data_IF_584356754859
#
_entry.id   IF_584356754859
#
_cell.length_a   1.000
_cell.length_b   1.000
_cell.length_c   1.000
_cell.angle_alpha   90.00
_cell.angle_beta   90.00
_cell.angle_gamma   90.00
#
_symmetry.space_group_name_H-M   'P 1'
#
loop_
_entity.id
_entity.type
_entity.pdbx_description
1 polymer ?
#
# COMPACT_ATOMS: atom_id res chain seq x y z
N UNK A 1 -4.19 -18.50 -14.41
CA UNK A 1 -4.42 -18.37 -13.86
C UNK A 1 -3.05 -16.66 -13.89
N UNK A 2 -3.17 -15.62 -13.27
CA UNK A 2 -2.33 -14.90 -13.50
C UNK A 2 -1.50 -15.25 -12.59
N UNK A 3 -0.11 -14.87 -11.94
CA UNK A 3 1.25 -15.16 -11.17
C UNK A 3 0.74 -14.28 -9.90
N UNK A 4 0.57 -14.79 -8.45
CA UNK A 4 0.55 -13.87 -7.70
C UNK A 4 1.02 -12.68 -7.66
N UNK A 5 0.83 -11.88 -7.15
CA UNK A 5 1.86 -10.22 -7.67
C UNK A 5 2.76 -10.10 -6.43
N UNK A 6 3.62 -11.09 -5.89
CA UNK A 6 4.38 -10.95 -4.93
C UNK A 6 5.35 -10.74 -5.06
N UNK A 7 6.45 -10.45 -4.44
CA UNK A 7 7.71 -10.67 -4.84
C UNK A 7 8.48 -10.48 -3.54
N UNK A 8 10.17 -10.22 -3.51
CA UNK A 8 10.25 -9.61 -2.48
C UNK A 8 10.59 -7.78 -2.18
N UNK A 9 10.43 -7.86 -0.52
CA UNK A 9 9.83 -5.94 -0.37
C UNK A 9 10.63 -5.14 -1.03
N UNK A 10 12.04 -5.41 -1.23
CA UNK A 10 12.99 -4.62 -1.91
C UNK A 10 12.39 -4.16 -3.24
N UNK A 11 11.86 -5.05 -3.80
CA UNK A 11 11.89 -5.28 -5.52
C UNK A 11 10.66 -5.23 -6.02
N UNK A 12 9.58 -4.91 -4.82
CA UNK A 12 8.43 -4.79 -4.80
C UNK A 12 8.44 -2.73 -5.07
N UNK A 13 8.77 -2.44 -3.55
CA UNK A 13 9.18 -0.93 -3.16
C UNK A 13 9.82 -0.24 -4.60
N UNK A 14 10.89 -0.86 -5.06
CA UNK A 14 11.53 -0.38 -6.25
C UNK A 14 10.75 0.10 -7.07
N UNK A 15 10.00 -0.91 -7.53
CA UNK A 15 9.07 -0.59 -9.03
C UNK A 15 7.59 0.02 -8.35
N UNK A 16 7.21 -0.10 -7.35
CA UNK A 16 6.26 1.05 -6.60
C UNK A 16 7.15 2.64 -7.02
N UNK A 17 7.83 3.20 -6.39
CA UNK A 17 8.84 4.05 -6.79
C UNK A 17 8.89 4.46 -7.92
N UNK A 18 9.37 3.34 -8.66
CA UNK A 18 9.28 3.89 -9.91
C UNK A 18 8.03 4.32 -10.90
N UNK A 19 7.30 4.40 -10.39
CA UNK A 19 5.24 4.81 -10.61
C UNK A 19 5.27 5.82 -9.85
N UNK A 20 6.50 6.82 -9.22
CA UNK A 20 6.18 8.09 -8.46
C UNK A 20 5.70 7.78 -7.09
N UNK A 21 5.32 6.13 -6.97
CA UNK A 21 4.21 6.18 -5.35
C UNK A 21 5.37 5.92 -4.33
N UNK A 22 4.96 6.35 -3.34
CA UNK A 22 5.42 6.24 -1.73
C UNK A 22 4.65 6.02 -0.66
N UNK A 23 5.21 5.30 0.01
CA UNK A 23 4.34 4.79 1.56
C UNK A 23 3.75 6.07 2.41
N UNK A 24 2.94 5.85 2.24
CA UNK A 24 2.14 7.01 3.05
C UNK A 24 1.54 6.76 4.53
N UNK A 25 0.89 4.92 4.70
CA UNK A 25 0.58 4.61 5.43
C UNK A 25 0.89 2.82 5.55
N UNK A 26 1.30 2.68 7.27
CA UNK A 26 1.72 1.15 7.73
C UNK A 26 1.11 1.22 8.72
N UNK A 27 0.73 0.06 8.75
CA UNK A 27 -0.01 -0.93 9.93
C UNK A 27 0.40 -2.58 10.12
N UNK A 28 0.28 -2.87 11.19
CA UNK A 28 0.69 -4.18 11.90
C UNK A 28 -0.61 -4.78 11.93
N UNK A 29 -1.28 -5.95 11.22
CA UNK A 29 -2.11 -6.54 11.63
C UNK A 29 -1.76 -7.33 13.03
N UNK A 30 -2.94 -8.25 13.49
CA UNK A 30 -2.84 -9.21 14.49
C UNK A 30 -1.81 -10.51 14.25
N UNK A 31 -1.41 -10.64 13.09
CA UNK A 31 -1.22 -12.36 12.55
C UNK A 31 0.32 -11.75 12.22
N UNK A 32 0.45 -10.04 12.29
CA UNK A 32 2.36 -9.69 12.13
C UNK A 32 2.35 -9.66 10.80
N UNK A 33 1.66 -9.62 10.12
CA UNK A 33 1.77 -9.10 8.20
C UNK A 33 1.24 -7.50 8.65
N UNK A 34 2.21 -6.64 7.44
CA UNK A 34 2.55 -5.30 7.42
C UNK A 34 1.77 -4.70 6.05
N UNK A 35 0.93 -4.02 6.66
CA UNK A 35 -0.08 -3.51 5.53
C UNK A 35 1.00 -2.00 5.11
N UNK A 36 1.08 -1.93 3.88
CA UNK A 36 1.55 -0.23 3.76
C UNK A 36 0.29 0.08 2.40
N UNK A 37 0.16 1.29 2.52
CA UNK A 37 -0.13 2.21 1.15
C UNK A 37 0.54 3.00 0.56
N UNK A 38 1.00 2.63 -0.98
CA UNK A 38 1.79 3.50 -1.33
C UNK A 38 1.00 4.10 -2.14
N UNK A 39 1.10 6.11 -2.42
CA UNK A 39 0.48 6.50 -3.20
C UNK A 39 1.21 7.10 -3.94
N UNK A 40 0.96 8.03 -5.40
CA UNK A 40 1.89 8.95 -6.17
C UNK A 40 0.97 9.89 -5.92
N UNK A 41 1.81 11.55 -6.22
CA UNK A 41 0.98 12.76 -6.61
C UNK A 41 -0.03 12.40 -7.88
N UNK A 42 0.41 11.66 -8.70
CA UNK A 42 -0.90 11.93 -9.91
C UNK A 42 -2.06 10.92 -8.99
N UNK A 43 -2.03 10.25 -8.43
CA UNK A 43 -3.40 9.39 -7.39
C UNK A 43 -3.47 8.17 -8.13
N UNK A 44 -2.30 7.46 -8.77
CA UNK A 44 -2.04 6.45 -8.47
C UNK A 44 -1.58 5.85 -7.05
N UNK A 45 -2.17 4.41 -7.19
CA UNK A 45 -1.63 3.78 -5.55
C UNK A 45 -1.70 2.31 -5.62
N UNK A 46 -1.41 1.60 -4.36
CA UNK A 46 -0.95 0.24 -4.09
C UNK A 46 -1.17 -0.26 -2.95
N UNK A 47 -1.83 -1.20 -2.72
CA UNK A 47 -1.66 -1.05 -1.25
C UNK A 47 -1.18 -3.12 -1.10
N UNK A 48 0.01 -2.90 -0.13
CA UNK A 48 0.77 -3.86 -0.57
C UNK A 48 0.66 -4.65 1.10
N UNK A 49 1.09 -6.27 1.75
CA UNK A 49 1.04 -6.88 2.44
C UNK A 49 2.00 -7.57 2.46
N UNK A 50 3.18 -7.65 3.64
CA UNK A 50 4.45 -7.58 3.82
C UNK A 50 4.93 -8.56 4.70
N UNK A 51 5.00 -10.16 4.87
CA UNK A 51 4.70 -11.00 5.90
C UNK A 51 6.30 -10.69 6.77
N UNK A 52 6.40 -11.52 7.56
CA UNK A 52 7.38 -11.72 8.86
C UNK A 52 9.04 -11.81 7.76
N UNK A 53 8.86 -13.19 6.36
CA UNK A 53 9.74 -13.02 5.82
C UNK A 53 10.17 -12.10 4.29
N UNK A 54 9.45 -10.86 4.75
CA UNK A 54 9.59 -9.91 3.92
C UNK A 54 9.54 -10.21 2.17
N UNK A 55 8.20 -11.01 2.26
CA UNK A 55 7.65 -10.85 0.79
C UNK A 55 6.59 -10.01 1.24
N UNK A 56 6.12 -9.38 0.11
CA UNK A 56 5.35 -8.43 0.11
C UNK A 56 4.23 -9.09 -1.53
N UNK A 57 2.95 -8.61 -0.89
CA UNK A 57 2.25 -8.82 -1.62
C UNK A 57 1.14 -8.28 -2.62
N UNK A 58 0.99 -7.44 -3.30
CA UNK A 58 -0.31 -6.94 -3.98
C UNK A 58 -1.55 -6.97 -3.33
N UNK A 59 -2.52 -6.44 -2.42
CA UNK A 59 -3.94 -6.71 -2.13
C UNK A 59 -4.80 -5.87 -3.14
N UNK A 60 -4.22 -4.85 -3.45
CA UNK A 60 -5.12 -3.65 -3.99
C UNK A 60 -4.27 -2.59 -5.09
N UNK A 61 -4.93 -2.20 -6.00
CA UNK A 61 -4.57 -1.47 -6.97
C UNK A 61 -4.98 -0.35 -7.44
N UNK A 62 -4.73 0.89 -8.57
CA UNK A 62 -5.74 1.50 -8.71
C UNK A 62 -5.22 3.32 -9.11
N UNK A 63 -5.92 3.58 -9.30
CA UNK A 63 -5.73 5.13 -9.91
C UNK A 63 -6.67 6.34 -8.74
N UNK A 64 -6.69 7.58 -9.33
CA UNK A 64 -7.71 8.41 -8.46
C UNK A 64 -7.63 8.08 -7.25
N UNK A 65 -6.76 7.91 -6.44
CA UNK A 65 -6.74 7.93 -5.17
C UNK A 65 -6.34 9.66 -4.69
N UNK A 66 -6.87 9.83 -3.65
CA UNK A 66 -7.45 11.22 -3.47
C UNK A 66 -7.24 10.85 -1.26
N UNK A 67 -6.47 12.08 -0.61
CA UNK A 67 -6.70 12.02 0.43
C UNK A 67 -7.96 12.52 0.92
N UNK A 68 -8.86 11.53 1.93
CA UNK A 68 -10.11 12.38 2.38
C UNK A 68 -9.89 13.15 3.12
N UNK A 69 -10.80 14.20 3.35
CA UNK A 69 -11.22 15.50 3.96
C UNK A 69 -11.68 14.58 5.27
N UNK A 70 -11.14 15.19 6.34
CA UNK A 70 -11.71 15.10 7.90
C UNK A 70 -13.24 15.67 7.73
N UNK A 71 -14.46 14.70 8.10
CA UNK A 71 -15.68 15.13 8.37
C UNK A 71 -15.82 15.71 9.66
N UNK A 72 -17.35 15.88 9.98
CA UNK A 72 -17.37 16.48 11.50
C UNK A 72 -17.28 15.35 12.35
N UNK A 73 -18.26 14.30 11.60
CA UNK A 73 -18.26 12.81 12.32
C UNK A 73 -17.07 12.32 12.44
N UNK A 74 -15.88 12.33 11.67
CA UNK A 74 -14.55 11.38 11.77
C UNK A 74 -13.86 11.98 12.93
N UNK A 75 -14.45 13.65 13.29
CA UNK A 75 -13.41 14.64 14.37
C UNK A 75 -14.20 14.06 15.57
N UNK A 76 -15.23 13.59 15.81
CA UNK A 76 -15.54 13.66 17.30
C UNK A 76 -15.63 11.84 17.69
N UNK A 77 -15.18 10.99 16.13
CA UNK A 77 -15.27 9.84 16.68
C UNK A 77 -13.71 9.71 17.83
#
# INVERSE_FOLDING_TARGET
PAPSPCGAYGDIASALRAYGEAPRFRGLDARGVVAELWVAPSGSWTLIFVDTSRKACLGAAGEAGAPLAASAEERRG
#
